data_IF_168728357171
#
_entry.id   IF_168728357171
#
_cell.length_a   1.000
_cell.length_b   1.000
_cell.length_c   1.000
_cell.angle_alpha   90.00
_cell.angle_beta   90.00
_cell.angle_gamma   90.00
#
_symmetry.space_group_name_H-M   'P 1'
#
loop_
_entity.id
_entity.type
_entity.pdbx_description
1 polymer ?
#
# COMPACT_ATOMS: atom_id res chain seq x y z
N UNK A 1 7.03 14.25 7.65
CA UNK A 1 5.55 14.03 7.70
C UNK A 1 4.99 12.20 7.98
N UNK A 2 5.47 11.53 7.26
CA UNK A 2 5.03 10.61 7.42
C UNK A 2 4.80 9.59 8.39
N UNK A 3 6.25 9.76 9.40
CA UNK A 3 6.27 9.08 10.54
C UNK A 3 5.92 9.88 11.54
N UNK A 4 5.33 11.34 11.67
CA UNK A 4 4.70 12.29 12.66
C UNK A 4 2.85 11.83 12.44
N UNK A 5 2.48 11.22 11.52
CA UNK A 5 1.19 10.73 10.93
C UNK A 5 0.89 9.71 11.46
N UNK A 6 2.25 8.71 11.74
CA UNK A 6 1.88 7.29 11.96
C UNK A 6 2.04 6.83 13.14
N UNK A 7 2.91 7.85 14.04
CA UNK A 7 3.10 8.24 15.68
C UNK A 7 1.60 8.89 16.86
N UNK A 8 1.59 9.76 15.70
CA UNK A 8 -0.05 10.66 16.64
C UNK A 8 -0.64 10.27 16.13
N UNK A 9 -0.82 9.62 14.79
CA UNK A 9 -2.20 9.48 14.73
C UNK A 9 -2.89 7.61 14.90
N UNK A 10 -1.82 7.15 14.42
CA UNK A 10 -1.57 5.37 14.90
C UNK A 10 -1.46 5.05 15.39
N UNK A 11 -0.35 5.16 16.43
CA UNK A 11 0.36 5.00 17.58
C UNK A 11 1.20 3.93 17.21
N UNK A 12 2.04 3.93 16.17
CA UNK A 12 2.70 3.22 14.98
C UNK A 12 4.68 3.73 15.42
N UNK A 13 5.29 3.42 16.07
CA UNK A 13 6.61 3.98 15.71
C UNK A 13 7.41 3.06 14.46
N UNK A 14 7.65 3.81 13.60
CA UNK A 14 7.97 3.89 12.12
C UNK A 14 9.65 4.13 12.30
N UNK A 15 9.91 4.68 13.38
CA UNK A 15 11.58 5.60 13.43
C UNK A 15 12.31 4.56 13.00
N UNK A 16 12.22 3.47 12.85
CA UNK A 16 13.43 2.05 12.27
C UNK A 16 13.13 2.05 11.07
N UNK A 17 12.25 2.66 10.00
CA UNK A 17 11.66 2.56 8.78
C UNK A 17 12.90 3.06 7.89
N UNK A 18 13.47 2.55 6.88
CA UNK A 18 14.25 2.83 6.03
C UNK A 18 13.48 2.54 4.20
N UNK A 19 13.85 3.67 3.34
CA UNK A 19 13.82 3.63 2.18
C UNK A 19 14.59 2.29 1.39
N UNK A 20 13.83 1.12 0.50
CA UNK A 20 14.49 0.37 -0.23
C UNK A 20 14.31 -0.14 -1.50
N UNK A 21 15.63 -0.38 -2.75
CA UNK A 21 15.09 -1.15 -3.88
C UNK A 21 14.00 -2.01 -3.77
N UNK A 22 13.36 -2.25 -4.87
CA UNK A 22 13.09 -3.46 -5.12
C UNK A 22 13.94 -4.12 -5.73
N UNK A 23 14.95 -4.19 -5.97
CA UNK A 23 16.17 -5.19 -6.13
C UNK A 23 16.99 -5.58 -4.64
N UNK A 24 16.58 -4.99 -3.91
CA UNK A 24 16.41 -5.54 -2.84
C UNK A 24 15.91 -7.31 -2.02
N UNK A 25 14.84 -7.40 -3.17
CA UNK A 25 13.83 -8.39 -3.35
C UNK A 25 13.48 -9.19 -4.13
N UNK A 26 14.40 -8.96 -5.05
CA UNK A 26 14.29 -9.96 -6.06
C UNK A 26 14.46 -11.53 -6.17
N UNK A 27 15.01 -12.11 -5.32
CA UNK A 27 15.39 -13.50 -5.54
C UNK A 27 13.95 -13.49 -3.88
N UNK A 28 13.20 -13.20 -3.53
CA UNK A 28 12.04 -13.56 -2.56
C UNK A 28 10.18 -13.20 -3.36
N UNK A 29 10.55 -14.46 -2.67
CA UNK A 29 8.70 -15.01 -3.44
C UNK A 29 7.46 -14.25 -2.36
N UNK A 30 7.11 -13.32 -3.11
CA UNK A 30 5.68 -13.05 -2.67
C UNK A 30 3.99 -13.54 -3.16
N UNK A 31 3.35 -13.70 -2.01
CA UNK A 31 1.96 -14.26 -1.84
C UNK A 31 1.26 -12.85 -2.89
N UNK A 32 1.31 -11.44 -2.30
CA UNK A 32 0.76 -10.29 -2.68
C UNK A 32 1.64 -9.67 -3.10
N UNK A 33 1.89 -9.05 -3.99
CA UNK A 33 2.25 -7.44 -4.47
C UNK A 33 1.63 -6.23 -4.30
N UNK A 34 0.95 -5.23 -3.35
CA UNK A 34 0.28 -4.06 -3.61
C UNK A 34 1.15 -2.55 -3.98
N UNK A 35 0.90 -2.08 -5.39
CA UNK A 35 1.21 -1.06 -5.58
C UNK A 35 0.06 0.04 -5.07
N UNK A 36 0.75 1.01 -4.54
CA UNK A 36 0.11 2.29 -3.65
C UNK A 36 -0.21 3.27 -4.72
N UNK A 37 0.79 3.94 -5.15
CA UNK A 37 1.31 5.03 -5.95
C UNK A 37 1.47 4.84 -7.30
N UNK A 38 0.92 5.77 -8.32
CA UNK A 38 0.88 5.67 -9.91
C UNK A 38 2.28 4.91 -10.48
N UNK A 39 3.36 6.05 -9.94
CA UNK A 39 5.14 5.69 -9.97
C UNK A 39 5.05 4.68 -10.16
N UNK A 40 4.94 4.09 -8.72
CA UNK A 40 5.11 2.39 -8.66
C UNK A 40 4.74 1.57 -9.31
N UNK A 41 4.15 1.79 -10.04
CA UNK A 41 3.29 1.17 -11.52
C UNK A 41 4.19 0.42 -12.49
N UNK A 42 4.81 1.75 -13.15
CA UNK A 42 5.64 1.95 -13.71
C UNK A 42 6.71 1.23 -13.76
N UNK A 43 7.64 0.51 -12.65
CA UNK A 43 8.75 0.10 -12.54
C UNK A 43 8.40 -0.91 -12.04
N UNK A 44 6.89 -1.71 -12.23
CA UNK A 44 7.05 -3.53 -11.97
C UNK A 44 7.91 -3.91 -12.63
N UNK A 45 8.45 -4.94 -11.90
CA UNK A 45 9.81 -6.13 -12.57
C UNK A 45 8.62 -6.96 -12.61
N UNK A 46 9.33 -8.11 -13.52
CA UNK A 46 8.46 -9.71 -13.36
C UNK A 46 8.58 -10.39 -12.08
N UNK A 47 7.92 -10.40 -11.75
CA UNK A 47 7.80 -11.14 -10.17
C UNK A 47 7.82 -13.03 -10.41
N UNK A 48 8.94 -13.20 -9.63
CA UNK A 48 8.28 -14.65 -10.01
C UNK A 48 8.00 -15.13 -8.55
N UNK A 49 7.11 -16.44 -9.00
CA UNK A 49 6.12 -17.39 -8.26
C UNK A 49 4.78 -16.80 -8.82
N UNK A 50 4.53 -15.60 -9.75
CA UNK A 50 3.03 -15.15 -10.20
C UNK A 50 2.38 -14.72 -8.99
N UNK A 51 2.58 -13.67 -8.12
CA UNK A 51 1.93 -12.97 -6.90
C UNK A 51 0.69 -12.42 -7.37
N UNK A 52 -0.41 -12.39 -6.72
CA UNK A 52 -1.59 -11.69 -6.57
C UNK A 52 -0.68 -10.44 -7.04
N UNK A 53 -1.34 -9.33 -8.04
CA UNK A 53 -0.81 -7.88 -7.94
C UNK A 53 -1.71 -7.15 -8.39
N UNK A 54 -1.99 -6.09 -7.40
CA UNK A 54 -3.37 -5.05 -6.86
C UNK A 54 -2.51 -3.70 -7.43
N UNK A 55 -3.23 -2.71 -7.45
CA UNK A 55 -3.19 -1.46 -7.54
C UNK A 55 -3.93 -0.59 -6.89
N UNK A 56 -3.58 -0.13 -5.42
CA UNK A 56 -4.10 0.80 -4.85
C UNK A 56 -3.76 2.54 -4.73
N UNK A 57 -4.74 2.83 -5.65
CA UNK A 57 -3.88 4.20 -6.06
C UNK A 57 -4.39 5.39 -4.98
N UNK A 58 -3.34 6.35 -4.53
CA UNK A 58 -3.41 7.21 -3.50
C UNK A 58 -2.77 8.21 -3.57
N UNK A 59 -3.31 9.25 -3.44
CA UNK A 59 -2.74 10.76 -4.22
C UNK A 59 -1.13 10.66 -3.19
N UNK A 60 0.28 11.05 -4.39
CA UNK A 60 1.11 11.35 -3.51
C UNK A 60 1.29 12.23 -2.62
N UNK A 61 1.55 12.32 -0.99
CA UNK A 61 1.09 13.17 0.00
C UNK A 61 2.44 13.88 -0.13
N UNK A 62 3.33 13.70 -0.30
CA UNK A 62 4.55 14.61 -0.72
C UNK A 62 4.98 15.63 -2.25
N UNK A 63 3.50 15.28 -3.20
CA UNK A 63 3.79 16.37 -4.05
C UNK A 63 2.84 17.63 -3.59
N UNK A 64 1.84 17.43 -2.83
CA UNK A 64 1.20 18.56 -1.94
C UNK A 64 1.67 19.48 -1.27
N UNK A 65 1.35 20.60 -2.28
CA UNK A 65 2.11 21.84 -1.94
C UNK A 65 1.38 23.35 -0.96
N UNK A 66 1.43 23.42 0.70
CA UNK A 66 1.12 24.19 1.02
C UNK A 66 1.45 24.04 2.75
N UNK A 67 0.96 25.08 3.55
CA UNK A 67 1.02 25.12 4.54
C UNK A 67 1.47 23.51 6.01
N UNK A 68 2.24 23.70 6.71
CA UNK A 68 2.87 22.33 7.26
C UNK A 68 1.67 21.35 8.19
N UNK A 69 0.59 22.54 8.42
CA UNK A 69 -0.77 21.93 8.63
C UNK A 69 -1.71 21.70 7.58
N UNK A 70 -2.03 21.59 6.11
CA UNK A 70 -2.47 21.20 4.98
C UNK A 70 -1.66 20.11 4.65
N UNK A 71 -0.12 20.12 4.67
CA UNK A 71 0.55 18.61 4.50
C UNK A 71 0.16 18.18 5.43
N UNK A 72 0.39 18.29 6.46
CA UNK A 72 -0.24 16.99 7.70
C UNK A 72 -1.24 16.00 7.23
N UNK A 73 -2.46 17.40 6.79
CA UNK A 73 -3.80 17.07 6.62
C UNK A 73 -3.79 16.13 5.56
N UNK A 74 -3.27 16.16 4.41
CA UNK A 74 -2.95 15.68 3.60
C UNK A 74 -1.83 14.22 3.46
N UNK A 75 -1.56 14.01 4.01
CA UNK A 75 -0.54 12.82 4.52
C UNK A 75 -1.92 11.77 5.65
N UNK A 76 -2.06 12.33 6.65
CA UNK A 76 -3.19 11.34 7.66
C UNK A 76 -4.37 11.29 6.83
N UNK A 77 -4.45 12.10 5.77
CA UNK A 77 -6.29 11.50 4.94
C UNK A 77 -5.56 10.33 3.94
N UNK A 78 -4.35 10.70 3.08
CA UNK A 78 -3.97 9.17 2.67
C UNK A 78 -3.63 7.97 3.90
N UNK A 79 -3.09 8.30 4.70
CA UNK A 79 -2.72 6.88 6.03
C UNK A 79 -3.84 6.44 5.83
N UNK A 80 -5.41 7.54 6.24
CA UNK A 80 -6.62 6.50 6.61
C UNK A 80 -6.96 5.54 5.03
N UNK A 81 -6.83 6.25 4.32
CA UNK A 81 -7.33 5.47 2.86
C UNK A 81 -6.55 4.39 3.11
N UNK A 82 -5.27 4.55 3.13
CA UNK A 82 -4.27 3.04 2.98
C UNK A 82 -4.95 1.98 4.09
N UNK A 83 -5.05 2.70 5.37
CA UNK A 83 -5.65 1.69 6.14
C UNK A 83 -7.38 0.99 6.55
N UNK A 84 -8.05 1.72 5.97
CA UNK A 84 -9.37 1.35 5.37
C UNK A 84 -9.27 -0.09 4.49
N UNK A 85 -8.04 0.18 3.72
CA UNK A 85 -8.06 -0.98 2.56
C UNK A 85 -7.44 -2.12 3.21
N UNK A 86 -6.47 -1.75 4.18
CA UNK A 86 -5.55 -2.96 5.02
C UNK A 86 -6.63 -3.51 5.71
N UNK A 87 -7.70 -3.09 6.62
CA UNK A 87 -8.89 -3.61 6.82
C UNK A 87 -9.60 -4.26 6.61
N UNK A 88 -9.99 -3.84 5.23
CA UNK A 88 -11.02 -5.07 3.97
C UNK A 88 -10.02 -6.10 3.95
N UNK A 89 -8.82 -6.39 3.31
CA UNK A 89 -7.70 -7.20 3.09
C UNK A 89 -7.80 -7.94 4.22
N UNK A 90 -7.74 -7.28 5.66
CA UNK A 90 -7.43 -8.29 6.69
C UNK A 90 -8.89 -9.72 7.08
N UNK A 91 -10.05 -8.62 6.78
CA UNK A 91 -11.40 -9.43 6.72
C UNK A 91 -11.76 -10.22 5.55
N UNK A 92 -10.59 -10.47 4.71
CA UNK A 92 -11.45 -11.23 3.56
C UNK A 92 -11.31 -13.11 4.26
N UNK A 93 -11.92 -13.15 3.96
CA UNK A 93 -11.52 -14.82 4.01
C UNK A 93 -10.55 -15.25 3.43
N UNK A 94 -9.36 -16.47 4.55
CA UNK A 94 -8.44 -16.96 4.06
C UNK A 94 -7.76 -17.40 2.67
N UNK A 95 -9.33 -18.23 2.47
CA UNK A 95 -10.00 -18.69 0.51
C UNK A 95 -9.47 -18.16 -0.38
N UNK A 96 -10.15 -16.84 0.11
CA UNK A 96 -9.82 -15.70 -0.97
C UNK A 96 -8.39 -15.09 -1.40
N UNK A 97 -7.35 -15.24 -0.19
CA UNK A 97 -6.29 -15.01 0.00
C UNK A 97 -5.13 -16.02 -1.38
N UNK A 98 -6.00 -16.95 -1.53
CA UNK A 98 -5.02 -17.86 -2.67
C UNK A 98 -4.55 -17.09 -3.99
N UNK A 99 -3.37 -17.64 -4.01
CA UNK A 99 -3.09 -17.15 -5.26
C UNK A 99 -3.32 -17.65 -6.71
N UNK A 100 -4.30 -18.73 -6.34
CA UNK A 100 -4.63 -19.97 -7.32
C UNK A 100 -6.07 -19.37 -7.60
N UNK A 101 -6.76 -18.40 -6.69
CA UNK A 101 -7.79 -17.73 -7.06
C UNK A 101 -8.31 -16.72 -7.65
N UNK A 102 -8.40 -16.84 -8.89
CA UNK A 102 -9.09 -15.47 -9.72
C UNK A 102 -9.92 -14.80 -8.62
N UNK A 103 -10.78 -14.93 -8.15
CA UNK A 103 -11.59 -14.59 -7.06
C UNK A 103 -10.54 -13.77 -5.90
N UNK A 104 -9.65 -14.03 -5.75
CA UNK A 104 -8.78 -13.58 -5.11
C UNK A 104 -8.20 -12.23 -5.13
N UNK A 105 -7.77 -12.48 -6.70
CA UNK A 105 -7.39 -11.57 -7.11
C UNK A 105 -7.77 -10.30 -7.61
N UNK A 106 -9.58 -10.84 -7.77
CA UNK A 106 -10.55 -9.70 -7.67
C UNK A 106 -11.13 -8.91 -6.82
N UNK A 107 -11.04 -9.82 -5.17
CA UNK A 107 -11.14 -8.69 -4.56
C UNK A 107 -10.18 -8.16 -3.80
N UNK A 108 -9.01 -8.26 -4.18
CA UNK A 108 -7.91 -7.11 -3.65
C UNK A 108 -7.65 -6.05 -4.30
N UNK A 109 -7.90 -6.48 -6.05
CA UNK A 109 -8.35 -5.19 -6.48
C UNK A 109 -9.49 -4.42 -6.40
N UNK A 110 -10.67 -5.19 -5.95
CA UNK A 110 -11.76 -4.44 -5.60
C UNK A 110 -11.22 -3.78 -4.29
N UNK A 111 -10.67 -3.85 -3.14
CA UNK A 111 -10.39 -2.76 -2.33
C UNK A 111 -9.76 -1.65 -2.60
N UNK A 112 -8.65 -1.64 -4.20
CA UNK A 112 -8.44 -0.24 -4.60
C UNK A 112 -9.05 0.46 -4.68
N UNK A 113 -10.67 0.22 -5.17
CA UNK A 113 -11.19 1.51 -5.52
C UNK A 113 -12.03 1.75 -4.53
N UNK A 114 -11.99 1.10 -3.41
CA UNK A 114 -12.53 2.14 -2.00
C UNK A 114 -12.18 3.20 -1.61
N UNK A 115 -12.47 4.45 -1.62
CA UNK A 115 -11.96 5.95 -0.86
C UNK A 115 -12.15 6.12 0.35
#
# INVERSE_FOLDING_TARGET
MAIRVLREHFQIDASSARSKSWEEFKDGSFDLVITVCDKARETCPVWPGQPIVAHWGSPDPAAFVGSEEETYRHFRDVALQITRRIDLLIALPIERLSAYSVAGEQSVRDIGEVG
#
